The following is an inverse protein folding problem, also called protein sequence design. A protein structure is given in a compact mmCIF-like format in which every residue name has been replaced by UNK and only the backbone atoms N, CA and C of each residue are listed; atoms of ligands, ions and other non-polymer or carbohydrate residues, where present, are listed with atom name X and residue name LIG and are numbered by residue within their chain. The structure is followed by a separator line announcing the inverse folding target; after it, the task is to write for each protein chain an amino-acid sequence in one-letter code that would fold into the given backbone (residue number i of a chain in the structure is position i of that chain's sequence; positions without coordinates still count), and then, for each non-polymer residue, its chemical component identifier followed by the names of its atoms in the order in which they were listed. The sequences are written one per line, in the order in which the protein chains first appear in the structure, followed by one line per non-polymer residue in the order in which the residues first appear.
data_IF_380039859617
#
_entry.id   IF_380039859617
#
_cell.length_a   1.000
_cell.length_b   1.000
_cell.length_c   1.000
_cell.angle_alpha   90.00
_cell.angle_beta   90.00
_cell.angle_gamma   90.00
#
_symmetry.space_group_name_H-M   'P 1'
#
loop_
_entity.id
_entity.type
_entity.pdbx_description
1 polymer ?
#
# COMPACT_ATOMS: atom_id res chain seq x y z
N UNK A 1 -59.39 10.13 -10.48
CA UNK A 1 -60.85 10.63 -11.71
C UNK A 1 -60.70 11.26 -12.75
N UNK A 2 -60.05 11.01 -13.57
CA UNK A 2 -60.47 10.38 -14.90
C UNK A 2 -60.87 11.47 -16.00
N UNK A 3 -60.52 10.97 -16.94
CA UNK A 3 -60.46 10.29 -17.84
C UNK A 3 -59.28 10.94 -19.03
N UNK A 4 -58.35 10.09 -19.26
CA UNK A 4 -58.46 8.67 -20.68
C UNK A 4 -59.38 9.27 -21.82
N UNK A 5 -59.24 9.10 -23.24
CA UNK A 5 -58.22 8.42 -23.89
C UNK A 5 -58.44 8.39 -25.60
N UNK A 6 -57.15 8.51 -26.15
CA UNK A 6 -57.31 7.47 -27.74
C UNK A 6 -57.93 8.37 -28.59
N UNK A 7 -56.80 8.11 -30.16
CA UNK A 7 -56.91 8.35 -31.54
C UNK A 7 -57.34 9.05 -32.23
N UNK A 8 -56.74 9.29 -33.31
CA UNK A 8 -56.43 8.74 -34.31
C UNK A 8 -55.50 9.42 -35.82
N UNK A 9 -54.50 9.08 -36.07
CA UNK A 9 -53.74 9.74 -37.01
C UNK A 9 -53.93 10.36 -38.16
N UNK A 10 -53.39 10.52 -39.74
CA UNK A 10 -52.38 11.01 -39.75
C UNK A 10 -52.17 12.63 -40.61
N UNK A 11 -50.52 12.69 -40.49
CA UNK A 11 -49.88 13.60 -41.78
C UNK A 11 -48.48 13.29 -41.18
N UNK A 12 -47.70 12.66 -42.38
CA UNK A 12 -46.15 13.26 -42.71
C UNK A 12 -45.80 15.12 -42.25
N UNK A 13 -44.66 14.80 -41.77
CA UNK A 13 -43.62 15.91 -41.71
C UNK A 13 -41.79 15.25 -41.92
N UNK A 14 -41.46 15.30 -42.82
CA UNK A 14 -40.00 14.11 -42.75
C UNK A 14 -38.53 14.85 -41.48
N UNK A 15 -37.71 14.44 -41.27
CA UNK A 15 -36.72 14.89 -41.08
C UNK A 15 -35.40 15.32 -41.41
N UNK A 16 -35.01 15.76 -41.06
CA UNK A 16 -33.22 15.92 -41.40
C UNK A 16 -32.63 16.56 -39.98
N UNK A 17 -31.69 16.03 -39.84
CA UNK A 17 -30.36 16.29 -39.02
C UNK A 17 -30.02 17.26 -38.93
N UNK A 18 -29.70 18.36 -38.24
CA UNK A 18 -28.76 19.04 -38.53
C UNK A 18 -27.68 19.29 -37.78
N UNK A 19 -26.33 19.12 -38.94
CA UNK A 19 -25.26 19.35 -39.17
C UNK A 19 -24.47 20.18 -38.17
N UNK A 20 -23.62 19.11 -37.14
CA UNK A 20 -22.84 20.68 -36.11
C UNK A 20 -21.69 20.77 -37.10
N UNK A 21 -21.13 21.76 -36.63
CA UNK A 21 -19.71 22.82 -37.88
C UNK A 21 -18.68 22.11 -37.66
N UNK A 22 -17.81 22.09 -38.65
CA UNK A 22 -16.62 21.21 -38.33
C UNK A 22 -15.57 22.56 -38.64
N UNK A 23 -14.87 22.58 -37.44
CA UNK A 23 -13.84 23.59 -36.94
C UNK A 23 -12.71 23.50 -38.58
N UNK A 24 -12.20 24.35 -38.75
CA UNK A 24 -11.20 24.92 -39.80
C UNK A 24 -9.62 24.74 -39.63
N UNK A 25 -9.44 24.53 -38.32
CA UNK A 25 -8.12 24.32 -37.88
C UNK A 25 -7.65 23.13 -37.61
N UNK A 26 -6.46 22.42 -37.60
CA UNK A 26 -5.97 20.95 -37.36
C UNK A 26 -5.48 20.74 -35.77
N UNK A 27 -6.33 19.89 -35.51
CA UNK A 27 -6.44 18.98 -33.98
C UNK A 27 -4.99 18.21 -34.37
N UNK A 28 -3.73 18.42 -33.56
CA UNK A 28 -3.01 17.72 -33.47
C UNK A 28 -1.90 18.29 -32.21
N UNK A 29 -1.53 17.57 -31.61
CA UNK A 29 -1.42 15.96 -31.06
C UNK A 29 -0.76 15.70 -30.08
N UNK A 30 -1.86 14.92 -28.70
CA UNK A 30 -1.04 14.42 -27.73
C UNK A 30 0.09 13.22 -27.42
N UNK A 31 0.55 13.76 -26.49
CA UNK A 31 1.22 12.48 -25.65
C UNK A 31 1.25 13.34 -24.38
N UNK A 32 0.14 13.87 -23.59
CA UNK A 32 -0.74 13.06 -22.58
C UNK A 32 -1.79 15.01 -22.56
N UNK A 33 -2.23 15.72 -23.36
CA UNK A 33 -3.70 16.10 -22.62
C UNK A 33 -4.49 16.73 -23.82
N UNK A 34 -5.56 17.55 -23.62
CA UNK A 34 -6.84 17.12 -22.61
C UNK A 34 -7.40 15.76 -23.39
N UNK A 35 -8.10 14.94 -22.43
CA UNK A 35 -8.94 13.39 -22.75
C UNK A 35 -9.84 13.70 -22.75
N UNK A 36 -10.46 13.11 -23.31
CA UNK A 36 -12.17 13.06 -23.56
C UNK A 36 -12.35 11.68 -23.82
N UNK A 37 -11.61 10.27 -24.13
CA UNK A 37 -11.89 9.39 -24.97
C UNK A 37 -11.89 8.13 -24.52
N UNK A 38 -12.81 7.22 -23.70
CA UNK A 38 -12.25 6.32 -23.21
C UNK A 38 -12.51 4.70 -24.48
N UNK A 39 -11.06 4.67 -24.88
CA UNK A 39 -10.53 3.67 -25.85
C UNK A 39 -9.27 3.78 -26.44
N UNK A 40 -8.66 2.60 -26.71
CA UNK A 40 -7.57 2.59 -27.53
C UNK A 40 -7.66 3.76 -29.01
N UNK A 41 -7.15 4.61 -28.75
CA UNK A 41 -6.90 5.27 -30.04
C UNK A 41 -5.49 5.40 -30.96
N UNK A 42 -5.65 4.60 -32.42
CA UNK A 42 -4.23 4.66 -32.92
C UNK A 42 -4.34 6.00 -33.60
N UNK A 43 -3.18 6.95 -33.30
CA UNK A 43 -3.03 8.05 -34.17
C UNK A 43 -2.30 7.52 -35.71
N UNK A 44 -2.22 8.47 -36.85
CA UNK A 44 -1.72 8.52 -37.71
C UNK A 44 -0.90 9.35 -37.93
N UNK A 45 0.37 9.16 -37.53
CA UNK A 45 1.32 10.22 -37.69
C UNK A 45 2.45 10.48 -38.62
N UNK A 46 2.58 11.19 -39.80
CA UNK A 46 3.30 10.69 -40.70
C UNK A 46 4.82 11.04 -40.27
N UNK A 47 5.56 10.74 -40.24
CA UNK A 47 7.25 10.87 -39.76
C UNK A 47 8.26 9.78 -40.81
N UNK A 48 9.03 9.84 -41.40
CA UNK A 48 9.88 9.58 -42.31
C UNK A 48 10.42 8.33 -41.49
N UNK A 49 10.75 8.17 -40.26
CA UNK A 49 12.00 7.24 -39.81
C UNK A 49 11.19 6.83 -38.14
N UNK A 50 9.91 7.16 -37.82
CA UNK A 50 9.59 6.19 -36.36
C UNK A 50 7.83 5.55 -36.70
N UNK A 51 8.11 4.77 -36.51
CA UNK A 51 6.78 3.95 -36.73
C UNK A 51 5.62 4.76 -35.75
N UNK A 52 4.02 4.28 -36.31
CA UNK A 52 2.90 5.07 -35.69
C UNK A 52 3.15 4.49 -34.12
N UNK A 53 3.29 5.38 -32.90
CA UNK A 53 3.30 4.63 -31.02
C UNK A 53 1.62 4.59 -30.93
N UNK A 54 1.80 3.67 -30.53
CA UNK A 54 0.53 2.64 -29.59
C UNK A 54 -0.07 3.43 -28.19
N UNK A 55 -1.30 3.94 -28.71
CA UNK A 55 -1.67 4.47 -27.07
C UNK A 55 -2.76 3.23 -26.03
N UNK A 56 -2.45 3.05 -25.59
CA UNK A 56 -3.19 2.14 -24.49
C UNK A 56 -3.66 2.89 -23.17
N UNK A 57 -4.41 2.62 -22.66
CA UNK A 57 -5.40 3.06 -21.43
C UNK A 57 -5.62 2.07 -20.74
N UNK A 58 -4.72 1.26 -19.77
CA UNK A 58 -4.74 0.57 -18.96
C UNK A 58 -5.88 0.65 -17.49
N UNK A 59 -7.09 0.64 -17.43
CA UNK A 59 -7.37 0.79 -16.43
C UNK A 59 -8.46 1.64 -16.88
N UNK A 60 -9.71 2.19 -15.28
CA UNK A 60 -9.45 2.31 -14.24
C UNK A 60 -9.52 0.57 -13.62
N UNK A 61 -10.40 -0.24 -14.92
CA UNK A 61 -10.79 -1.48 -14.20
C UNK A 61 -9.88 -2.78 -14.92
N UNK A 62 -8.87 -2.99 -13.82
CA UNK A 62 -8.25 -4.25 -14.99
C UNK A 62 -7.82 -4.69 -13.81
N UNK A 63 -7.50 -6.52 -13.78
CA UNK A 63 -7.31 -7.37 -12.84
C UNK A 63 -5.95 -6.93 -12.06
N UNK A 64 -5.04 -6.89 -12.87
CA UNK A 64 -3.56 -6.21 -12.72
C UNK A 64 -3.31 -4.92 -11.87
N UNK A 65 -3.94 -4.23 -12.15
CA UNK A 65 -4.29 -3.06 -11.22
C UNK A 65 -4.25 -3.09 -10.20
N UNK A 66 -5.03 -4.01 -9.28
CA UNK A 66 -5.54 -4.50 -8.02
C UNK A 66 -6.27 -3.11 -7.45
N UNK A 67 -7.13 -2.70 -7.92
CA UNK A 67 -8.21 -1.68 -7.86
C UNK A 67 -8.48 -0.87 -8.88
N UNK A 68 -8.95 0.66 -8.38
CA UNK A 68 -9.52 1.39 -9.49
C UNK A 68 -8.03 2.37 -9.75
N UNK A 69 -7.26 1.83 -10.48
CA UNK A 69 -5.77 2.30 -11.22
C UNK A 69 -5.88 2.69 -13.01
N UNK A 70 -5.50 3.65 -13.08
CA UNK A 70 -5.14 3.57 -14.44
C UNK A 70 -3.68 4.18 -14.78
N UNK A 71 -3.40 3.71 -15.76
CA UNK A 71 -1.93 4.04 -16.29
C UNK A 71 -2.26 4.45 -17.48
N UNK A 72 -1.83 5.36 -18.37
CA UNK A 72 -1.64 5.72 -20.07
C UNK A 72 -0.39 5.47 -20.56
N UNK A 73 0.05 4.10 -21.10
CA UNK A 73 1.37 3.78 -22.27
C UNK A 73 1.04 4.38 -23.29
N UNK A 74 2.22 5.08 -23.61
CA UNK A 74 2.80 4.97 -25.44
C UNK A 74 3.80 3.81 -25.76
N UNK A 75 3.51 3.22 -26.39
CA UNK A 75 3.98 2.07 -26.75
C UNK A 75 4.79 1.84 -28.30
N UNK A 76 5.83 1.69 -29.06
CA UNK A 76 6.73 1.12 -29.71
C UNK A 76 6.87 0.03 -29.88
N UNK A 77 5.95 -1.11 -30.77
CA UNK A 77 5.23 -2.57 -30.45
C UNK A 77 5.12 -2.77 -29.49
N UNK A 78 5.88 -3.36 -28.87
CA UNK A 78 5.88 -3.98 -27.50
C UNK A 78 6.29 -3.36 -26.28
N UNK A 79 7.20 -2.05 -26.73
CA UNK A 79 7.78 -1.66 -25.48
C UNK A 79 7.09 -0.37 -25.44
N UNK A 80 7.19 0.06 -23.77
CA UNK A 80 6.72 1.36 -23.41
C UNK A 80 8.08 2.72 -23.46
N UNK A 81 7.43 3.56 -24.32
CA UNK A 81 8.69 4.81 -24.47
C UNK A 81 7.76 5.69 -23.42
N UNK A 82 7.16 5.60 -23.15
CA UNK A 82 5.84 6.62 -22.26
C UNK A 82 5.01 6.21 -21.56
N UNK A 83 5.00 6.39 -19.96
CA UNK A 83 3.90 5.74 -19.34
C UNK A 83 3.10 7.38 -18.10
N UNK A 84 1.81 7.63 -18.55
CA UNK A 84 1.92 8.19 -16.85
C UNK A 84 0.46 7.61 -16.41
N UNK A 85 0.90 7.49 -15.28
CA UNK A 85 0.08 7.03 -14.05
C UNK A 85 -0.99 8.19 -13.96
N UNK A 86 -2.14 7.38 -13.58
CA UNK A 86 -3.63 8.66 -13.43
C UNK A 86 -3.89 8.11 -12.36
N UNK A 87 -3.82 8.63 -11.26
CA UNK A 87 -4.36 9.22 -9.21
C UNK A 87 -6.09 9.55 -9.29
N UNK A 88 -6.17 9.46 -8.42
CA UNK A 88 -7.73 10.31 -7.90
C UNK A 88 -8.69 9.28 -7.58
N UNK A 89 -8.75 8.26 -8.27
CA UNK A 89 -10.51 7.52 -8.22
C UNK A 89 -10.57 6.56 -7.26
N UNK A 90 -9.92 7.11 -5.81
CA UNK A 90 -10.60 6.29 -4.75
C UNK A 90 -10.20 7.51 -3.49
N UNK A 91 -10.28 8.39 -4.28
CA UNK A 91 -9.50 10.04 -2.88
C UNK A 91 -11.22 10.19 -2.48
N UNK A 92 -10.98 10.20 -0.71
CA UNK A 92 -12.30 10.27 -0.46
C UNK A 92 -11.81 11.60 0.47
N UNK A 93 -10.99 12.63 0.55
CA UNK A 93 -10.40 13.81 1.28
C UNK A 93 -10.21 13.39 2.64
N UNK A 94 -9.80 12.24 2.76
CA UNK A 94 -9.40 11.57 4.68
C UNK A 94 -8.40 13.03 4.88
N UNK A 95 -7.73 13.41 4.41
CA UNK A 95 -6.82 14.39 5.71
C UNK A 95 -7.80 15.66 5.68
N UNK A 96 -8.66 15.61 4.95
CA UNK A 96 -9.67 17.13 5.37
C UNK A 96 -10.83 16.16 6.37
N UNK A 97 -11.19 14.87 6.27
CA UNK A 97 -11.90 14.52 7.60
C UNK A 97 -11.23 14.29 8.77
N UNK A 98 -9.89 14.14 8.09
CA UNK A 98 -9.23 14.00 9.52
C UNK A 98 -8.96 15.60 10.18
N UNK A 99 -9.12 16.74 10.10
CA UNK A 99 -9.32 18.36 10.46
C UNK A 99 -10.79 18.14 10.93
N UNK A 100 -11.42 17.51 10.43
CA UNK A 100 -13.18 17.89 11.38
C UNK A 100 -13.03 17.07 12.55
N UNK A 101 -12.40 15.76 12.36
CA UNK A 101 -12.40 14.47 13.66
C UNK A 101 -11.36 14.93 14.82
N UNK A 102 -12.15 14.66 15.80
CA UNK A 102 -11.18 14.49 17.36
C UNK A 102 -10.08 13.55 16.57
N UNK A 103 -8.76 13.84 17.48
CA UNK A 103 -7.63 13.11 17.29
C UNK A 103 -8.18 11.41 17.75
N UNK A 104 -9.17 10.86 18.67
CA UNK A 104 -9.41 9.53 18.85
C UNK A 104 -9.92 8.90 17.71
N UNK A 105 -11.30 9.93 17.08
CA UNK A 105 -12.40 9.42 16.12
C UNK A 105 -11.42 9.42 14.47
N UNK A 106 -10.04 9.71 14.46
CA UNK A 106 -9.31 9.21 13.40
C UNK A 106 -8.43 7.87 13.24
N UNK A 107 -8.65 7.66 14.53
CA UNK A 107 -7.76 6.77 14.62
C UNK A 107 -8.72 5.15 13.67
N UNK A 108 -10.12 5.15 13.93
CA UNK A 108 -10.53 3.92 12.68
C UNK A 108 -10.17 4.31 11.16
N UNK A 109 -9.85 5.95 10.99
CA UNK A 109 -9.90 5.92 9.51
C UNK A 109 -8.37 5.47 8.90
N UNK A 110 -7.74 5.74 9.52
CA UNK A 110 -5.81 5.36 9.21
C UNK A 110 -5.95 3.79 9.13
N UNK A 111 -6.92 3.03 9.45
CA UNK A 111 -6.91 1.48 8.98
C UNK A 111 -7.42 1.63 7.51
N UNK A 112 -7.93 2.52 6.95
CA UNK A 112 -8.96 2.23 5.98
C UNK A 112 -7.76 3.20 4.63
N UNK A 113 -7.13 3.99 5.32
CA UNK A 113 -5.51 3.91 4.32
C UNK A 113 -5.52 2.87 3.46
N UNK A 114 -4.26 1.85 4.01
CA UNK A 114 -3.71 0.82 3.64
C UNK A 114 -4.79 -0.43 4.84
N UNK A 115 -5.62 -1.38 4.06
CA UNK A 115 -6.50 -2.32 4.30
C UNK A 115 -6.06 -3.56 4.60
N UNK A 116 -4.63 -3.42 3.99
CA UNK A 116 -3.53 -4.78 4.52
C UNK A 116 -3.01 -4.58 5.51
N UNK A 117 -2.19 -3.55 5.86
CA UNK A 117 -1.43 -3.16 6.94
C UNK A 117 -1.87 -2.20 7.39
N UNK A 118 -3.47 -2.41 8.49
CA UNK A 118 -4.11 -1.12 9.24
C UNK A 118 -3.69 -1.45 10.36
N UNK A 119 -3.16 -2.09 11.17
CA UNK A 119 -2.27 -1.98 12.58
C UNK A 119 -0.75 -1.03 12.31
N UNK A 120 -0.33 -0.98 11.28
CA UNK A 120 1.21 -0.36 11.03
C UNK A 120 0.63 1.20 10.77
N UNK A 121 -1.05 1.71 9.95
CA UNK A 121 -1.13 2.60 10.14
C UNK A 121 -1.79 3.03 11.07
N UNK A 122 -2.29 2.72 12.22
CA UNK A 122 -3.02 3.25 13.25
C UNK A 122 -1.90 3.48 13.99
N UNK A 123 -0.64 2.30 13.79
CA UNK A 123 0.59 2.85 14.82
C UNK A 123 1.34 4.18 14.32
N UNK A 124 1.19 3.95 13.26
CA UNK A 124 1.99 5.36 12.73
C UNK A 124 0.90 6.76 13.37
N UNK A 125 -0.06 6.61 12.93
CA UNK A 125 -0.80 7.61 13.62
C UNK A 125 -1.04 8.01 14.87
N UNK A 126 -0.89 7.04 16.12
CA UNK A 126 -0.75 7.22 17.00
C UNK A 126 0.67 7.24 17.95
N UNK A 127 1.57 6.84 17.03
CA UNK A 127 2.78 7.35 17.68
C UNK A 127 2.74 8.77 17.11
N UNK A 128 2.92 9.11 16.18
CA UNK A 128 2.49 10.74 15.68
C UNK A 128 1.51 11.68 17.14
N UNK A 129 0.80 11.40 17.35
CA UNK A 129 -0.27 11.75 18.24
C UNK A 129 0.58 11.97 19.85
N UNK A 130 1.31 10.32 20.21
CA UNK A 130 1.62 10.43 21.31
C UNK A 130 3.06 11.32 21.61
N UNK A 131 3.84 11.54 20.66
CA UNK A 131 4.79 12.60 20.39
C UNK A 131 4.06 14.02 20.41
N UNK A 132 3.30 14.13 19.80
CA UNK A 132 2.31 15.89 20.10
C UNK A 132 2.02 15.73 21.22
N UNK A 133 1.46 14.93 21.71
CA UNK A 133 0.99 15.36 23.30
C UNK A 133 1.90 14.93 24.49
N UNK A 134 3.52 14.55 23.95
CA UNK A 134 3.84 13.70 24.99
C UNK A 134 3.85 12.95 25.97
N UNK A 135 2.99 12.06 25.44
CA UNK A 135 2.37 10.90 25.93
C UNK A 135 3.72 9.56 25.81
N UNK A 136 4.04 8.77 27.12
CA UNK A 136 4.64 7.44 26.94
C UNK A 136 3.81 6.51 27.21
N UNK A 137 3.84 5.19 25.87
CA UNK A 137 3.17 4.41 25.87
C UNK A 137 4.21 3.12 27.64
N UNK A 138 2.92 2.16 28.04
CA UNK A 138 3.83 1.43 28.85
C UNK A 138 5.11 0.18 28.05
N UNK A 139 5.34 0.14 28.93
CA UNK A 139 6.86 -1.21 28.33
C UNK A 139 5.81 -2.48 28.14
N UNK A 140 4.84 -3.24 28.11
CA UNK A 140 4.06 -3.74 27.96
C UNK A 140 3.00 -3.12 26.59
N UNK A 141 3.00 -2.25 26.54
CA UNK A 141 2.21 -2.05 25.50
C UNK A 141 3.50 -1.68 23.86
N UNK A 142 4.37 -1.41 24.26
CA UNK A 142 5.57 -0.93 23.06
C UNK A 142 5.89 -2.38 22.43
N UNK A 143 6.14 -3.86 23.59
CA UNK A 143 5.99 -5.37 22.92
C UNK A 143 4.98 -5.68 22.36
N UNK A 144 3.62 -5.15 22.50
CA UNK A 144 2.97 -5.85 21.92
C UNK A 144 2.06 -4.96 20.57
N UNK A 145 3.03 -3.67 20.66
CA UNK A 145 3.04 -2.87 19.28
C UNK A 145 3.71 -3.66 18.12
N UNK A 146 4.95 -4.13 18.94
CA UNK A 146 6.24 -4.40 18.18
C UNK A 146 5.51 -6.07 17.37
N UNK A 147 5.11 -6.86 18.31
CA UNK A 147 4.46 -8.45 18.02
C UNK A 147 3.31 -7.60 17.08
N UNK A 148 1.95 -7.06 17.12
CA UNK A 148 1.14 -7.05 16.23
C UNK A 148 1.57 -5.66 14.69
N UNK A 149 2.67 -5.70 15.39
CA UNK A 149 3.09 -4.65 13.83
C UNK A 149 4.08 -5.39 13.14
N UNK A 150 4.36 -6.22 13.34
CA UNK A 150 5.50 -7.74 12.91
C UNK A 150 4.57 -8.83 11.88
N UNK A 151 3.45 -9.38 13.10
CA UNK A 151 2.44 -9.78 11.88
C UNK A 151 1.44 -8.95 11.24
N UNK A 152 1.85 -7.65 10.97
CA UNK A 152 0.91 -7.03 9.90
C UNK A 152 1.54 -7.09 8.99
N UNK A 153 2.84 -7.06 9.12
CA UNK A 153 4.01 -7.11 8.35
C UNK A 153 3.67 -8.58 7.12
N UNK A 154 3.83 -9.62 7.57
CA UNK A 154 4.41 -10.71 7.58
C UNK A 154 2.58 -11.14 6.65
N UNK A 155 1.29 -10.44 7.40
CA UNK A 155 0.31 -10.49 6.24
C UNK A 155 0.33 -9.76 4.98
N UNK A 156 0.80 -8.21 5.00
CA UNK A 156 1.08 -7.85 3.91
C UNK A 156 2.32 -8.53 2.91
N UNK A 157 3.22 -8.96 3.72
CA UNK A 157 4.21 -9.81 2.72
C UNK A 157 3.82 -11.23 1.70
N UNK A 158 2.77 -11.70 2.50
CA UNK A 158 2.09 -13.19 2.49
C UNK A 158 1.18 -12.91 0.67
N UNK A 159 0.47 -11.46 1.28
CA UNK A 159 -0.46 -11.32 0.34
C UNK A 159 0.16 -10.78 -0.84
N UNK A 160 1.49 -9.89 -0.81
CA UNK A 160 1.56 -8.91 -1.79
C UNK A 160 2.98 -10.01 -3.06
N UNK A 161 3.37 -11.17 -2.40
CA UNK A 161 4.12 -12.50 -2.70
C UNK A 161 2.77 -13.21 -3.90
N UNK A 162 1.64 -13.61 -3.06
CA UNK A 162 0.80 -14.26 -3.36
C UNK A 162 0.00 -13.63 -4.93
N UNK A 163 0.02 -12.34 -5.07
CA UNK A 163 -0.63 -11.79 -5.75
C UNK A 163 0.52 -11.49 -6.86
N UNK A 164 1.90 -10.79 -6.83
CA UNK A 164 2.95 -11.23 -7.58
C UNK A 164 2.91 -12.12 -8.05
N UNK A 165 2.58 -13.53 -8.01
CA UNK A 165 2.95 -15.08 -8.61
C UNK A 165 1.63 -15.01 -9.31
N UNK A 166 0.76 -14.80 -9.45
CA UNK A 166 -0.72 -14.94 -10.16
C UNK A 166 -0.44 -13.63 -11.40
N UNK A 167 -0.16 -11.85 -10.36
CA UNK A 167 0.25 -11.25 -12.31
C UNK A 167 1.04 -12.19 -12.94
N UNK A 168 2.12 -12.79 -12.51
CA UNK A 168 3.34 -13.61 -13.36
C UNK A 168 2.66 -14.56 -14.16
N UNK A 169 1.61 -15.05 -13.60
CA UNK A 169 0.77 -16.17 -14.29
C UNK A 169 0.90 -17.50 -14.18
N UNK A 170 1.00 -17.52 -12.51
CA UNK A 170 1.41 -19.26 -11.82
C UNK A 170 -0.26 -19.69 -11.75
N UNK A 171 -1.08 -18.86 -12.15
CA UNK A 171 -2.49 -19.29 -11.86
C UNK A 171 -2.91 -19.91 -10.57
N UNK A 172 -3.30 -18.68 -9.65
CA UNK A 172 -3.90 -18.94 -8.27
C UNK A 172 -3.15 -19.75 -7.36
N UNK A 173 -2.35 -21.04 -7.63
CA UNK A 173 -1.70 -21.88 -6.65
C UNK A 173 -1.02 -21.03 -5.19
N UNK A 174 0.30 -20.36 -5.88
CA UNK A 174 0.52 -19.76 -4.95
C UNK A 174 -0.15 -18.22 -4.03
N UNK A 175 -0.77 -17.78 -5.05
CA UNK A 175 -2.31 -16.90 -4.24
C UNK A 175 -2.74 -17.22 -2.98
N UNK A 176 -3.64 -19.33 -3.25
CA UNK A 176 -4.39 -19.44 -2.56
C UNK A 176 -3.25 -20.01 -0.94
N UNK A 177 -2.67 -21.00 -1.54
CA UNK A 177 -1.63 -20.96 -0.20
C UNK A 177 -1.36 -19.59 0.56
N UNK A 178 -1.11 -18.26 0.02
CA UNK A 178 -0.85 -17.20 0.68
C UNK A 178 -2.35 -16.68 1.28
N UNK A 179 -3.06 -16.86 0.44
CA UNK A 179 -4.73 -16.52 1.55
C UNK A 179 -4.84 -17.32 2.60
N UNK A 180 -4.74 -18.69 2.62
CA UNK A 180 -4.99 -19.94 3.57
C UNK A 180 -4.13 -19.37 5.05
N UNK A 181 -3.09 -18.75 4.93
CA UNK A 181 -2.04 -18.42 5.91
C UNK A 181 -2.27 -16.77 5.82
N UNK A 182 -2.79 -16.28 5.32
CA UNK A 182 -3.82 -14.82 5.84
C UNK A 182 -4.57 -14.94 6.43
N UNK A 183 -5.45 -15.81 6.11
CA UNK A 183 -6.78 -16.27 6.91
C UNK A 183 -6.89 -16.77 8.42
N UNK A 184 -5.66 -17.87 8.32
CA UNK A 184 -5.16 -18.02 10.18
C UNK A 184 -4.53 -17.08 11.15
N UNK A 185 -4.08 -16.02 10.44
CA UNK A 185 -3.20 -14.70 11.31
C UNK A 185 -4.55 -13.95 11.38
N UNK A 186 -5.67 -13.81 10.14
CA UNK A 186 -7.02 -13.00 10.32
C UNK A 186 -7.50 -13.67 11.68
N UNK A 187 -8.12 -14.92 12.03
CA UNK A 187 -8.53 -15.50 12.82
C UNK A 187 -7.87 -15.11 14.29
N UNK A 188 -6.72 -15.27 14.69
CA UNK A 188 -5.89 -14.62 15.87
C UNK A 188 -6.67 -13.18 15.92
N UNK A 189 -6.60 -12.59 14.98
CA UNK A 189 -6.16 -10.63 14.90
C UNK A 189 -8.12 -10.27 14.92
N UNK A 190 -8.94 -11.47 14.90
CA UNK A 190 -10.21 -11.37 14.97
C UNK A 190 -10.88 -11.33 16.39
N UNK A 191 -9.79 -12.71 17.28
CA UNK A 191 -10.16 -12.91 18.46
C UNK A 191 -9.75 -12.12 19.22
N UNK A 192 -8.76 -11.38 18.76
CA UNK A 192 -8.27 -10.24 19.93
C UNK A 192 -8.55 -8.96 19.97
N UNK A 193 -8.89 -8.38 18.54
CA UNK A 193 -9.69 -7.13 18.45
C UNK A 193 -11.52 -6.84 17.73
N UNK A 194 -11.73 -7.90 17.71
CA UNK A 194 -13.42 -7.94 17.28
C UNK A 194 -13.42 -8.08 15.48
N UNK A 195 -12.30 -7.70 15.35
CA UNK A 195 -12.53 -7.38 13.49
C UNK A 195 -11.45 -8.44 12.61
N UNK A 196 -11.78 -8.21 11.44
CA UNK A 196 -10.92 -9.18 10.77
C UNK A 196 -9.76 -7.83 9.90
N UNK A 197 -10.12 -6.60 9.71
CA UNK A 197 -9.50 -6.12 8.48
C UNK A 197 -9.17 -4.68 9.08
N UNK A 198 -10.34 -3.69 9.58
CA UNK A 198 -10.57 -2.77 10.74
C UNK A 198 -10.31 -2.67 11.62
N UNK A 199 -9.13 -2.97 12.32
CA UNK A 199 -8.81 -3.72 13.93
C UNK A 199 -9.30 -2.46 14.97
N UNK A 200 -9.06 -0.89 14.43
CA UNK A 200 -9.11 -0.13 15.44
C UNK A 200 -8.77 -0.16 16.67
N UNK A 201 -7.51 -0.72 17.03
CA UNK A 201 -7.14 -1.37 17.93
C UNK A 201 -6.16 -0.48 19.24
N UNK A 202 -4.87 0.00 18.32
CA UNK A 202 -3.77 1.05 18.78
C UNK A 202 -4.63 2.05 19.89
N UNK A 203 -4.45 2.68 21.08
CA UNK A 203 -4.67 3.79 21.46
C UNK A 203 -3.68 4.72 21.96
N UNK A 204 -3.79 5.96 22.36
CA UNK A 204 -2.98 7.04 22.60
C UNK A 204 -2.41 6.11 24.57
N UNK A 205 -0.97 6.03 24.51
CA UNK A 205 -0.64 5.17 25.59
C UNK A 205 -1.17 3.50 25.52
N UNK A 206 -1.43 3.13 25.00
CA UNK A 206 -1.85 1.91 25.12
C UNK A 206 -2.57 0.95 24.21
N UNK A 207 -3.08 -0.10 24.28
CA UNK A 207 -3.94 -0.97 23.75
C UNK A 207 -5.33 -1.09 23.89
N UNK A 208 -6.47 -0.96 22.84
CA UNK A 208 -7.69 -1.28 23.34
C UNK A 208 -8.32 -2.29 24.18
N UNK A 209 -7.35 -3.59 24.10
CA UNK A 209 -7.80 -4.77 25.18
C UNK A 209 -6.55 -5.69 25.28
N UNK A 210 -6.03 -5.85 26.64
CA UNK A 210 -4.96 -6.83 26.45
C UNK A 210 -5.24 -8.04 25.79
N UNK A 211 -3.86 -8.96 25.53
CA UNK A 211 -3.56 -10.27 24.98
C UNK A 211 -4.06 -11.37 25.90
N UNK A 212 -4.68 -12.63 25.83
CA UNK A 212 -4.29 -13.63 26.81
C UNK A 212 -3.51 -14.48 27.07
N UNK A 213 -2.86 -14.92 27.95
CA UNK A 213 -1.57 -16.15 27.86
C UNK A 213 -2.20 -17.10 26.44
N UNK A 214 -3.08 -17.89 26.64
CA UNK A 214 -3.68 -18.64 25.15
C UNK A 214 -3.48 -17.96 24.13
N UNK A 215 -3.44 -16.93 23.92
CA UNK A 215 -3.54 -16.43 22.73
C UNK A 215 -2.07 -16.30 21.85
N UNK A 216 -1.48 -15.75 22.87
CA UNK A 216 -0.05 -15.57 23.01
C UNK A 216 0.73 -17.16 22.78
N UNK A 217 0.19 -18.54 23.07
CA UNK A 217 0.76 -19.32 23.02
C UNK A 217 0.43 -20.09 21.55
N UNK A 218 -0.81 -19.55 20.89
CA UNK A 218 -1.64 -19.91 20.12
C UNK A 218 -0.96 -18.98 18.41
N UNK A 219 -0.55 -18.03 18.80
CA UNK A 219 0.02 -17.33 18.21
C UNK A 219 1.90 -17.71 17.93
N UNK A 220 2.49 -18.39 18.68
CA UNK A 220 3.82 -18.70 18.97
C UNK A 220 3.70 -20.71 18.16
N UNK A 221 2.91 -20.85 18.52
CA UNK A 221 2.13 -22.76 18.10
C UNK A 221 2.53 -22.38 16.72
N UNK A 222 1.73 -21.58 15.88
CA UNK A 222 1.27 -20.95 14.47
C UNK A 222 2.70 -20.75 13.85
N UNK A 223 2.96 -19.92 14.21
CA UNK A 223 4.36 -19.28 13.82
C UNK A 223 5.75 -20.33 13.53
N UNK A 224 6.11 -21.18 14.66
CA UNK A 224 6.91 -21.52 14.67
C UNK A 224 6.52 -22.83 14.13
N UNK A 225 5.34 -23.65 13.93
CA UNK A 225 4.94 -24.51 13.55
C UNK A 225 4.82 -24.65 11.43
N UNK A 226 3.32 -24.45 11.52
CA UNK A 226 2.70 -24.47 10.40
C UNK A 226 3.35 -22.98 9.12
N UNK A 227 3.55 -21.87 9.87
CA UNK A 227 4.08 -20.51 8.98
C UNK A 227 5.26 -20.54 8.74
N UNK A 228 6.22 -20.99 9.55
CA UNK A 228 7.84 -21.70 9.12
C UNK A 228 7.68 -22.58 8.28
N UNK A 229 6.67 -23.76 8.10
CA UNK A 229 6.61 -24.65 7.43
C UNK A 229 6.26 -24.29 5.68
N UNK A 230 5.37 -23.16 5.57
CA UNK A 230 4.70 -22.22 4.43
C UNK A 230 6.13 -21.79 3.89
N UNK A 231 6.43 -20.79 4.97
CA UNK A 231 7.88 -20.11 4.29
C UNK A 231 9.11 -21.36 3.73
N UNK A 232 9.41 -22.51 4.24
CA UNK A 232 10.26 -23.40 3.92
C UNK A 232 9.56 -24.05 2.44
N UNK A 233 8.23 -24.14 2.42
CA UNK A 233 7.91 -24.57 1.18
C UNK A 233 7.80 -23.76 -0.20
N UNK A 234 7.45 -22.53 -0.14
CA UNK A 234 7.22 -20.88 -0.72
C UNK A 234 8.48 -20.67 -1.35
N UNK A 235 9.62 -20.62 -0.11
CA UNK A 235 11.12 -20.98 -1.03
C UNK A 235 11.42 -21.76 -1.88
N UNK A 236 10.85 -23.00 -1.11
CA UNK A 236 11.39 -24.13 -2.23
C UNK A 236 11.39 -24.06 -3.45
N UNK A 237 9.98 -23.81 -3.66
CA UNK A 237 9.23 -23.95 -4.85
C UNK A 237 9.35 -22.55 -5.75
N UNK A 238 9.71 -21.31 -5.33
CA UNK A 238 9.57 -20.02 -6.14
C UNK A 238 10.98 -19.63 -6.32
N UNK A 239 11.98 -19.45 -5.22
CA UNK A 239 13.25 -18.92 -5.08
C UNK A 239 14.09 -19.05 -6.15
N UNK A 240 14.33 -20.80 -6.32
CA UNK A 240 15.24 -21.40 -7.78
C UNK A 240 14.38 -21.15 -8.98
N UNK A 241 12.69 -21.24 -8.76
CA UNK A 241 12.40 -21.29 -10.27
C UNK A 241 12.65 -20.47 -11.80
N UNK A 242 12.85 -21.19 -12.11
CA UNK A 242 13.47 -20.23 -13.77
C UNK A 242 12.28 -19.58 -14.22
N UNK A 243 11.08 -19.50 -13.81
CA UNK A 243 10.01 -18.80 -15.21
C UNK A 243 10.12 -17.55 -14.21
N UNK A 244 10.37 -17.79 -12.96
CA UNK A 244 10.33 -16.56 -12.06
C UNK A 244 11.28 -15.86 -12.68
N UNK A 245 12.61 -16.50 -12.45
CA UNK A 245 13.86 -15.74 -12.59
C UNK A 245 13.86 -14.84 -13.69
N UNK A 246 13.26 -15.90 -15.05
CA UNK A 246 12.98 -15.06 -16.35
C UNK A 246 12.19 -13.69 -16.37
N UNK A 247 11.18 -13.59 -15.66
CA UNK A 247 10.05 -12.93 -15.33
C UNK A 247 10.90 -11.48 -14.94
N UNK A 248 11.25 -11.87 -13.54
CA UNK A 248 11.62 -10.88 -12.69
C UNK A 248 12.77 -10.33 -12.38
N UNK A 249 13.71 -11.11 -13.05
CA UNK A 249 15.47 -10.90 -13.04
C UNK A 249 16.09 -9.17 -14.18
N UNK A 250 16.01 -8.42 -13.84
CA UNK A 250 16.54 -7.51 -14.75
C UNK A 250 15.33 -6.58 -14.72
N UNK A 251 14.36 -7.07 -14.44
CA UNK A 251 13.11 -6.05 -14.88
C UNK A 251 12.83 -4.93 -13.81
N UNK A 252 12.54 -3.86 -14.41
CA UNK A 252 12.11 -2.86 -13.43
C UNK A 252 13.17 -2.50 -12.63
N UNK A 253 14.25 -2.17 -13.09
CA UNK A 253 15.89 -1.51 -12.42
C UNK A 253 15.61 -0.64 -11.68
N UNK A 254 15.51 -0.32 -10.11
CA UNK A 254 15.10 0.86 -9.54
C UNK A 254 16.64 0.90 -8.87
N UNK A 255 17.69 2.14 -9.27
CA UNK A 255 18.92 2.42 -9.60
C UNK A 255 18.61 3.53 -7.69
N UNK A 256 20.06 3.36 -6.69
CA UNK A 256 20.25 4.17 -5.89
C UNK A 256 19.74 4.99 -5.72
N UNK A 257 20.28 5.84 -6.77
CA UNK A 257 20.01 7.51 -6.67
C UNK A 257 19.21 8.22 -7.23
N UNK A 258 18.08 7.44 -8.02
CA UNK A 258 16.64 7.49 -8.13
C UNK A 258 16.07 7.06 -7.11
N UNK A 259 15.84 6.30 -6.27
CA UNK A 259 15.47 5.65 -5.13
C UNK A 259 15.16 6.53 -4.62
N UNK A 260 16.94 7.10 -4.30
CA UNK A 260 16.76 8.23 -2.70
C UNK A 260 16.06 9.41 -3.32
N UNK A 261 16.60 10.19 -4.60
CA UNK A 261 16.00 11.60 -5.27
C UNK A 261 14.28 11.87 -4.88
N UNK A 262 14.01 10.26 -5.52
CA UNK A 262 12.32 10.19 -5.90
C UNK A 262 11.84 10.27 -4.16
N UNK A 263 12.40 9.92 -3.01
CA UNK A 263 11.80 9.64 -1.79
C UNK A 263 11.67 8.48 -1.82
N UNK A 264 11.77 6.99 -2.14
CA UNK A 264 11.18 5.90 -2.54
C UNK A 264 11.71 5.36 -1.12
N UNK A 265 10.80 4.44 -0.59
CA UNK A 265 11.34 4.10 1.15
C UNK A 265 11.19 2.75 1.06
N UNK A 266 11.41 1.67 2.35
CA UNK A 266 10.85 0.27 2.32
C UNK A 266 11.74 -0.99 1.32
N UNK A 267 10.74 -1.92 1.42
CA UNK A 267 11.52 -3.28 0.93
C UNK A 267 12.13 -2.67 -0.52
N UNK A 268 11.93 -1.86 -1.25
CA UNK A 268 11.71 -0.92 -2.64
C UNK A 268 13.42 -0.65 -3.12
N UNK A 269 13.19 0.12 -1.81
CA UNK A 269 14.82 1.03 -1.47
C UNK A 269 15.61 0.20 -0.91
N UNK A 270 15.74 -0.85 -0.21
CA UNK A 270 16.60 -1.89 -0.11
C UNK A 270 17.10 -2.64 -0.85
N UNK A 271 16.02 -2.89 -2.09
CA UNK A 271 16.05 -4.13 -3.12
C UNK A 271 17.31 -3.27 -3.96
N UNK A 272 17.04 -1.99 -4.21
CA UNK A 272 18.04 -1.32 -4.61
C UNK A 272 20.05 -0.92 -3.81
N UNK A 273 19.79 -1.73 -2.77
CA UNK A 273 20.46 -2.12 -1.66
C UNK A 273 21.56 -0.87 -1.62
N UNK A 274 20.17 0.36 -1.20
CA UNK A 274 20.44 1.27 -0.25
C UNK A 274 20.11 0.73 1.66
N UNK A 275 21.37 0.98 1.86
CA UNK A 275 20.41 0.09 3.65
C UNK A 275 20.27 1.20 4.37
N UNK A 276 18.79 1.63 4.23
CA UNK A 276 17.81 2.31 5.11
C UNK A 276 16.60 1.34 5.85
N UNK A 277 16.33 1.69 7.13
CA UNK A 277 15.28 1.27 7.95
C UNK A 277 15.14 1.65 9.05
N UNK A 278 13.73 2.08 8.65
CA UNK A 278 13.27 3.28 10.55
C UNK A 278 13.69 2.52 11.56
N UNK A 279 13.50 1.52 11.56
CA UNK A 279 13.28 0.28 12.99
C UNK A 279 14.69 0.31 13.20
N UNK A 280 15.94 0.42 12.53
CA UNK A 280 17.16 0.73 12.90
C UNK A 280 17.77 2.02 12.89
N UNK A 281 17.09 3.09 12.36
CA UNK A 281 17.77 3.81 12.27
C UNK A 281 17.22 5.16 13.73
N UNK A 282 16.01 5.16 13.27
CA UNK A 282 15.12 5.88 14.42
C UNK A 282 14.97 5.27 15.94
N UNK A 283 15.12 3.68 15.65
CA UNK A 283 14.65 3.23 16.57
C UNK A 283 13.17 3.37 17.66
N UNK A 284 12.10 3.58 16.59
CA UNK A 284 10.84 3.95 17.29
C UNK A 284 10.13 2.70 18.15
N UNK A 285 9.68 3.29 18.76
CA UNK A 285 9.48 1.97 20.07
C UNK A 285 10.57 1.08 20.71
N UNK A 286 10.57 -0.03 20.74
CA UNK A 286 11.73 -0.99 21.47
C UNK A 286 12.32 -1.90 20.15
N UNK A 287 12.74 -0.98 18.99
CA UNK A 287 13.09 -1.86 17.67
C UNK A 287 14.69 -1.76 18.07
N UNK A 288 15.19 -1.52 19.01
CA UNK A 288 16.67 -1.34 19.08
C UNK A 288 16.92 -2.35 20.28
N UNK A 289 15.98 -2.92 21.01
CA UNK A 289 16.18 -4.08 21.65
C UNK A 289 16.17 -5.91 21.05
N UNK A 290 15.53 -5.84 19.95
CA UNK A 290 15.81 -7.11 19.01
C UNK A 290 16.71 -7.53 18.28
N UNK A 291 17.54 -8.79 17.73
CA UNK A 291 18.51 -8.74 17.06
C UNK A 291 18.03 -9.48 15.68
N UNK A 292 17.92 -8.10 14.50
CA UNK A 292 17.50 -8.64 13.31
C UNK A 292 17.82 -8.05 12.60
N UNK A 293 18.18 -8.76 11.44
CA UNK A 293 18.98 -8.66 9.92
C UNK A 293 17.85 -7.68 8.92
N UNK A 294 18.41 -6.97 8.42
CA UNK A 294 17.85 -5.93 7.17
C UNK A 294 18.02 -6.47 6.12
N UNK A 295 17.83 -7.12 5.52
CA UNK A 295 17.79 -8.01 3.80
C UNK A 295 18.38 -6.72 2.95
N UNK A 296 19.31 -6.95 1.96
CA UNK A 296 19.37 -5.57 0.96
C UNK A 296 19.78 -6.47 -0.40
N UNK A 297 18.85 -5.86 -1.51
CA UNK A 297 19.07 -6.30 -2.86
C UNK A 297 20.53 -5.96 -3.12
N UNK A 298 21.28 -6.21 -4.55
CA UNK A 298 22.64 -5.75 -5.60
C UNK A 298 21.89 -5.34 -7.09
N UNK A 299 21.00 -5.56 -7.39
CA UNK A 299 20.56 -5.42 -8.50
C UNK A 299 19.15 -4.31 -9.14
N UNK A 300 18.57 -4.10 -7.64
CA UNK A 300 17.27 -3.36 -7.53
C UNK A 300 16.19 -3.97 -8.40
N UNK A 301 16.35 -4.67 -9.10
CA UNK A 301 15.22 -5.31 -10.10
C UNK A 301 13.80 -6.07 -9.35
N UNK A 302 12.89 -6.39 -9.84
CA UNK A 302 11.67 -7.02 -9.71
C UNK A 302 12.13 -8.57 -8.50
N UNK A 303 13.10 -9.19 -8.90
CA UNK A 303 13.61 -10.34 -8.39
C UNK A 303 14.04 -10.31 -6.86
N UNK A 304 14.80 -9.01 -6.81
CA UNK A 304 15.29 -8.40 -5.81
C UNK A 304 13.83 -8.05 -4.56
N UNK A 305 13.09 -7.45 -5.07
CA UNK A 305 12.06 -6.95 -4.38
C UNK A 305 11.11 -7.91 -4.24
N UNK A 306 10.90 -8.98 -5.54
CA UNK A 306 10.78 -9.92 -4.20
C UNK A 306 10.86 -11.14 -2.92
N UNK A 307 12.53 -11.08 -3.17
CA UNK A 307 13.57 -11.70 -2.13
C UNK A 307 13.37 -11.11 -0.87
N UNK A 308 13.18 -9.09 -1.16
CA UNK A 308 13.23 -8.91 0.43
C UNK A 308 12.14 -8.58 0.98
N UNK A 309 11.02 -9.38 0.59
CA UNK A 309 9.62 -9.73 1.34
C UNK A 309 9.56 -10.89 2.23
N UNK A 310 10.17 -12.29 1.24
CA UNK A 310 10.40 -13.43 1.75
C UNK A 310 11.42 -13.39 3.20
N UNK A 311 12.22 -12.74 2.83
CA UNK A 311 13.35 -12.26 4.06
C UNK A 311 13.15 -11.63 4.94
N UNK A 312 12.38 -10.55 4.88
CA UNK A 312 11.49 -9.89 5.77
C UNK A 312 10.33 -10.47 6.64
N UNK A 313 9.74 -11.55 5.74
CA UNK A 313 8.76 -12.27 6.51
C UNK A 313 9.70 -13.52 8.12
N UNK A 314 10.94 -13.82 7.08
CA UNK A 314 11.74 -14.42 8.18
C UNK A 314 12.11 -13.59 9.43
N UNK A 315 12.81 -12.19 9.41
CA UNK A 315 13.37 -11.67 10.37
C UNK A 315 11.79 -11.45 11.51
N UNK A 316 10.82 -10.75 10.58
CA UNK A 316 9.52 -10.70 11.23
C UNK A 316 9.13 -11.79 12.39
N UNK A 317 9.03 -12.68 12.45
CA UNK A 317 8.94 -13.87 12.99
C UNK A 317 9.80 -14.24 13.96
N UNK A 318 11.16 -13.81 13.54
CA UNK A 318 12.09 -14.04 14.57
C UNK A 318 11.88 -12.54 15.72
N UNK A 319 11.50 -11.51 15.18
CA UNK A 319 11.31 -10.19 16.28
C UNK A 319 10.23 -10.43 17.00
N UNK A 320 8.97 -11.12 16.93
CA UNK A 320 8.10 -11.52 17.44
C UNK A 320 8.43 -12.51 18.48
N UNK A 321 8.42 -13.69 18.12
CA UNK A 321 9.41 -14.67 19.23
C UNK A 321 10.38 -14.34 20.08
N UNK A 322 11.45 -13.08 19.87
CA UNK A 322 11.73 -12.51 21.27
C UNK A 322 11.04 -11.18 21.91
N UNK A 323 10.02 -11.01 21.44
CA UNK A 323 9.41 -10.21 22.10
C UNK A 323 8.13 -11.04 22.63
N UNK A 324 7.87 -11.77 22.58
CA UNK A 324 7.20 -12.53 23.16
C UNK A 324 7.94 -13.28 24.30
N UNK A 325 9.09 -13.98 24.17
CA UNK A 325 10.11 -14.17 25.05
C UNK A 325 10.28 -13.52 26.55
N UNK A 326 10.52 -11.88 25.99
CA UNK A 326 11.08 -10.55 26.84
C UNK A 326 9.74 -9.88 27.50
N UNK A 327 8.36 -10.43 26.87
CA UNK A 327 7.34 -9.44 27.30
C UNK A 327 7.04 -9.19 29.00
N UNK A 328 6.97 -8.05 29.46
CA UNK A 328 7.16 -7.67 30.45
C UNK A 328 5.83 -8.06 31.33
N UNK A 329 5.21 -8.59 32.19
CA UNK A 329 3.99 -7.95 32.81
C UNK A 329 3.55 -6.47 33.15
N UNK A 330 2.44 -6.29 33.67
CA UNK A 330 2.23 -4.76 33.81
C UNK A 330 0.83 -4.49 33.05
N UNK A 331 0.54 -3.08 33.67
CA UNK A 331 -0.66 -2.68 32.72
C UNK A 331 -0.56 -2.29 30.84
N UNK A 332 -1.13 -2.72 30.03
CA UNK A 332 -1.07 -2.33 28.94
C UNK A 332 -1.72 -0.70 28.28
N UNK A 333 -2.39 -0.46 29.44
CA UNK A 333 -2.60 1.58 29.09
C UNK A 333 -2.42 1.63 30.14
N UNK A 334 -1.24 3.31 29.67
CA UNK A 334 -1.12 3.99 31.19
C UNK A 334 -2.35 4.90 31.38
N UNK A 335 -2.64 4.78 33.22
CA UNK A 335 -3.73 5.32 33.65
C UNK A 335 -4.02 6.47 33.51
N UNK A 336 -2.90 7.44 33.35
CA UNK A 336 -2.90 9.04 33.33
C UNK A 336 -3.05 8.98 31.41
N UNK A 337 -2.83 8.88 30.48
CA UNK A 337 -3.50 8.56 29.50
C UNK A 337 -4.40 8.55 29.15
N UNK A 338 -5.44 9.77 28.61
CA UNK A 338 -6.79 10.26 28.41
C UNK A 338 -7.02 9.95 27.42
N UNK A 339 -7.26 8.58 26.42
CA UNK A 339 -7.56 9.08 24.96
C UNK A 339 -8.69 9.72 24.27
N UNK A 340 -9.96 9.83 25.52
CA UNK A 340 -11.07 10.54 25.08
C UNK A 340 -11.27 11.73 25.39
N UNK A 341 -10.84 12.80 24.46
CA UNK A 341 -10.95 14.26 24.51
C UNK A 341 -9.84 14.77 25.21
N UNK A 342 -8.90 14.04 24.15
CA UNK A 342 -7.18 14.40 24.48
C UNK A 342 -6.96 16.28 23.41
N UNK A 343 -6.38 17.01 23.68
CA UNK A 343 -6.19 18.20 23.59
C UNK A 343 -4.64 18.49 24.05
N UNK A 344 -3.98 18.10 22.53
CA UNK A 344 -2.26 18.68 22.89
C UNK A 344 -2.22 19.72 22.85
N UNK A 345 -1.14 20.43 23.68
CA UNK A 345 -0.95 21.63 23.59
C UNK A 345 -0.71 22.22 21.93
N UNK A 346 -1.03 23.80 21.58
CA UNK A 346 0.06 24.01 20.41
C UNK A 346 1.22 23.80 19.99
N UNK A 347 1.27 23.35 18.76
CA UNK A 347 2.34 22.18 18.27
C UNK A 347 2.59 21.61 17.11
N UNK A 348 3.10 20.90 16.52
CA UNK A 348 3.90 20.67 15.47
C UNK A 348 4.52 18.82 15.92
N UNK A 349 4.36 17.81 15.60
CA UNK A 349 4.87 16.41 15.76
C UNK A 349 4.59 15.87 14.01
N UNK A 350 5.97 15.31 13.94
CA UNK A 350 6.13 14.11 12.68
C UNK A 350 6.20 13.12 13.75
N UNK A 351 5.59 11.21 13.13
CA UNK A 351 5.67 10.52 13.62
C UNK A 351 6.10 9.78 12.36
N UNK A 352 6.98 8.77 12.36
CA UNK A 352 6.75 7.75 11.54
C UNK A 352 7.50 6.40 11.70
N UNK A 353 6.84 5.41 11.47
CA UNK A 353 7.83 4.30 11.31
C UNK A 353 7.70 3.53 9.73
N UNK A 354 8.34 2.21 9.97
CA UNK A 354 8.15 1.31 9.17
C UNK A 354 7.19 0.45 8.87
N UNK A 355 6.40 0.86 8.08
CA UNK A 355 5.02 0.28 7.24
C UNK A 355 5.86 -0.57 6.41
N UNK A 356 5.02 -2.26 6.31
CA UNK A 356 5.63 -2.87 4.99
C UNK A 356 5.50 -2.55 3.76
N UNK A 357 5.23 -1.40 3.49
CA UNK A 357 5.38 -0.87 2.21
C UNK A 357 6.44 0.70 1.63
N UNK A 358 6.86 0.78 3.38
CA UNK A 358 7.99 1.71 3.71
C UNK A 358 7.80 2.32 4.03
N UNK A 359 8.51 4.00 4.51
CA UNK A 359 8.01 4.97 5.68
C UNK A 359 6.46 5.68 5.50
N UNK A 360 5.74 5.14 6.70
CA UNK A 360 4.54 5.62 6.70
C UNK A 360 4.87 6.77 7.89
N UNK A 361 4.45 7.92 7.58
CA UNK A 361 4.20 8.92 8.30
C UNK A 361 3.45 10.19 8.51
N UNK A 362 3.06 11.14 9.89
CA UNK A 362 1.81 11.50 10.06
C UNK A 362 2.29 12.62 10.38
N UNK A 363 2.20 13.91 10.16
CA UNK A 363 2.25 15.34 10.35
C UNK A 363 1.43 15.94 10.98
N UNK A 364 1.03 15.95 11.92
CA UNK A 364 -0.06 17.11 12.72
C UNK A 364 0.38 18.30 13.38
N UNK A 365 -0.46 19.31 13.37
CA UNK A 365 -0.71 20.09 13.73
C UNK A 365 -1.55 20.61 15.05
N UNK A 366 -1.27 21.06 16.19
CA UNK A 366 -2.53 21.12 16.97
C UNK A 366 -2.49 22.39 17.59
N UNK A 367 -3.46 22.94 18.16
CA UNK A 367 -3.91 24.62 18.05
C UNK A 367 -4.38 24.36 19.80
N UNK A 368 -4.27 23.46 20.30
CA UNK A 368 -4.72 23.15 21.50
C UNK A 368 -6.25 22.69 21.34
N UNK A 369 -6.77 22.53 20.54
CA UNK A 369 -8.02 21.96 20.11
C UNK A 369 -8.16 20.38 20.10
N UNK A 370 -9.95 19.68 20.25
CA UNK A 370 -9.69 18.06 20.57
C UNK A 370 -9.76 17.70 19.50
N UNK A 371 -9.23 18.55 17.95
CA UNK A 371 -9.05 18.27 16.80
C UNK A 371 -7.73 18.67 16.37
N UNK A 372 -6.92 17.64 14.93
CA UNK A 372 -5.78 18.66 14.82
C UNK A 372 -6.52 19.83 13.52
N UNK A 373 -5.71 21.04 13.96
CA UNK A 373 -5.61 21.76 13.25
C UNK A 373 -5.19 21.93 11.48
N UNK A 374 -4.04 20.73 11.54
CA UNK A 374 -3.29 20.34 10.25
C UNK A 374 -3.26 18.80 10.65
N UNK A 375 -4.35 18.00 9.41
CA UNK A 375 -3.78 16.59 9.46
C UNK A 375 -2.72 15.80 7.80
N UNK A 376 -2.01 15.33 7.91
CA UNK A 376 -0.92 15.03 6.60
C UNK A 376 -0.44 13.86 6.61
N UNK A 377 -0.49 13.20 5.61
CA UNK A 377 -0.34 11.85 5.48
C UNK A 377 1.01 11.92 4.74
N UNK A 378 2.30 11.14 5.10
CA UNK A 378 2.98 10.67 4.30
C UNK A 378 3.33 9.22 3.90
N UNK A 379 2.50 8.77 2.40
CA UNK A 379 2.57 7.32 2.72
C UNK A 379 3.73 6.84 1.71
N UNK A 380 4.30 5.43 2.06
CA UNK A 380 5.03 4.73 0.77
C UNK A 380 4.41 4.47 -0.56
N UNK A 381 3.14 3.39 -0.25
CA UNK A 381 2.69 3.68 -1.55
C UNK A 381 2.23 4.77 -2.51
N UNK A 382 2.06 6.09 -2.23
CA UNK A 382 1.68 7.17 -3.29
C UNK A 382 3.35 7.41 -3.74
N UNK A 383 4.24 7.62 -2.85
CA UNK A 383 5.74 8.29 -3.34
C UNK A 383 6.35 7.11 -4.21
N UNK A 384 6.41 5.50 -3.33
CA UNK A 384 7.00 4.53 -4.49
C UNK A 384 6.18 4.62 -6.05
N UNK A 385 4.77 4.96 -6.01
CA UNK A 385 4.10 4.87 -6.79
C UNK A 385 4.37 5.89 -8.35
N UNK A 386 5.29 6.76 -7.37
CA UNK A 386 5.54 8.16 -8.29
C UNK A 386 6.53 8.03 -9.72
N UNK A 387 7.33 6.59 -9.44
CA UNK A 387 8.52 6.64 -10.25
C UNK A 387 8.07 5.27 -11.37
N UNK A 388 7.18 5.29 -11.54
CA UNK A 388 6.29 3.97 -11.85
C UNK A 388 6.44 3.93 -13.08
N UNK A 389 6.95 5.58 -14.10
CA UNK A 389 7.20 5.58 -15.29
C UNK A 389 8.91 5.43 -15.12
N UNK A 390 9.59 5.58 -14.98
CA UNK A 390 10.98 5.55 -15.10
C UNK A 390 11.34 3.75 -14.81
N UNK A 391 10.81 2.96 -13.85
CA UNK A 391 10.48 1.83 -14.15
C UNK A 391 10.30 0.80 -15.20
N UNK A 392 9.37 1.33 -15.92
CA UNK A 392 8.99 1.02 -17.20
C UNK A 392 8.91 1.28 -19.12
N UNK A 393 9.66 2.52 -18.47
CA UNK A 393 10.62 2.85 -20.09
C UNK A 393 11.59 1.60 -20.16
N UNK A 394 11.60 1.29 -21.55
CA UNK A 394 12.27 0.52 -22.69
C UNK A 394 11.93 -0.88 -21.73
N UNK A 395 10.72 -1.12 -21.27
CA UNK A 395 9.82 -3.17 -20.51
C UNK A 395 8.90 -2.83 -21.44
N UNK A 396 8.56 -4.13 -21.49
CA UNK A 396 7.24 -4.63 -22.39
C UNK A 396 5.84 -4.24 -21.97
N UNK A 397 5.17 -4.57 -22.22
CA UNK A 397 3.77 -4.05 -21.79
C UNK A 397 3.47 -5.19 -20.79
N UNK A 398 3.81 -6.48 -20.94
CA UNK A 398 3.57 -7.11 -20.02
C UNK A 398 4.59 -7.10 -18.58
N UNK A 399 5.53 -6.77 -18.48
CA UNK A 399 6.74 -6.56 -17.74
C UNK A 399 6.33 -5.08 -16.50
N UNK A 400 5.53 -4.07 -17.55
CA UNK A 400 4.63 -2.99 -16.92
C UNK A 400 3.80 -3.39 -15.07
N UNK A 401 3.74 -4.43 -15.63
CA UNK A 401 2.15 -5.00 -14.34
C UNK A 401 3.35 -5.74 -13.45
N UNK A 402 4.30 -6.58 -13.57
CA UNK A 402 4.91 -7.03 -12.70
C UNK A 402 5.60 -5.91 -11.95
N UNK A 403 5.84 -4.87 -12.85
CA UNK A 403 7.11 -3.90 -11.94
C UNK A 403 5.57 -3.51 -11.03
N UNK A 404 4.60 -3.04 -11.96
CA UNK A 404 3.63 -2.30 -10.77
C UNK A 404 2.99 -3.53 -9.55
N UNK A 405 3.04 -4.47 -9.90
CA UNK A 405 3.11 -5.63 -8.89
C UNK A 405 4.02 -5.53 -7.65
N UNK A 406 5.04 -5.52 -8.17
CA UNK A 406 6.62 -5.54 -6.87
C UNK A 406 6.65 -4.22 -6.36
N UNK A 407 5.92 -2.95 -6.40
CA UNK A 407 5.89 -1.69 -5.46
C UNK A 407 4.75 -2.16 -4.51
N UNK A 408 4.20 -2.77 -4.51
CA UNK A 408 2.99 -2.95 -3.45
C UNK A 408 1.95 -1.98 -2.71
N UNK A 409 1.05 -1.64 -3.76
CA UNK A 409 0.54 -0.25 -3.81
C UNK A 409 -0.99 -1.02 -2.99
N UNK A 410 -1.41 0.07 -2.46
CA UNK A 410 -2.86 0.34 -2.27
C UNK A 410 -3.66 1.82 -2.34
N UNK A 411 -4.62 1.35 -3.20
CA UNK A 411 -4.97 2.60 -4.17
C UNK A 411 -5.73 3.82 -2.75
N UNK A 412 -6.00 3.04 -1.41
CA UNK A 412 -6.99 3.83 -0.76
C UNK A 412 -5.61 4.79 -0.06
N UNK A 413 -4.15 4.46 0.31
CA UNK A 413 -3.02 5.07 0.76
C UNK A 413 -2.73 6.26 -0.49
N UNK A 414 -2.92 5.54 -1.64
CA UNK A 414 -2.80 6.77 -2.67
C UNK A 414 -3.43 8.16 -2.61
N UNK A 415 -5.10 7.76 -2.75
CA UNK A 415 -5.54 8.75 -3.12
C UNK A 415 -5.99 9.09 -1.80
N UNK A 416 -5.56 9.57 -0.78
CA UNK A 416 -6.03 10.33 0.56
C UNK A 416 -6.48 11.72 0.44
#
# INVERSE_FOLDING_TARGET
MNNASTSSAPTTANATEAEAPVSPFPLHSSPFGPSSASGATVRAVNDEFHGDLLEISLGPHHPSTHGVFRMNAALDGEIVTKLKPVFGYLHRNHEKLGETNSYLANVPYTDRLDYLASLTNNWAYVHAVEKLAGITPTERCEYLRVILGELGRIINHVCLVGFLLNDLGTSFTPLLYSLRERERMLDLLEELTGARMMYNFFRFGGLRTDVSADWLARLKHYLEGLFARYLDEQDALLTGNEILLARTQGTGILKPDLAINAGFTGPGLRASGVDYDIRKVDKYSIYDRFDFRVPLGEHGDTYDRFMMRMLEMRESVKIILQAMRDLPDGPVNDPKAKSRGLRPKAGEAYGRIECPKGELGFYLISDGTPNPYRYRVRPPSFINLTILEDLCLGQTLADTIIILGSIDIVLGEVDR
#
